data_IF_428449810130
#
_entry.id   IF_428449810130
#
_cell.length_a   1.000
_cell.length_b   1.000
_cell.length_c   1.000
_cell.angle_alpha   90.00
_cell.angle_beta   90.00
_cell.angle_gamma   90.00
#
_symmetry.space_group_name_H-M   'P 1'
#
loop_
_entity.id
_entity.type
_entity.pdbx_description
1 polymer ?
#
# COMPACT_ATOMS: atom_id res chain seq x y z
N UNK A 1 24.24 -25.20 -13.06
CA UNK A 1 23.54 -24.57 -11.54
C UNK A 1 24.01 -22.87 -11.21
N UNK A 2 24.93 -23.10 -11.28
CA UNK A 2 24.98 -21.24 -11.11
C UNK A 2 24.60 -20.56 -11.88
N UNK A 3 24.86 -20.99 -13.66
CA UNK A 3 24.27 -19.95 -14.76
C UNK A 3 22.58 -20.09 -14.30
N UNK A 4 21.82 -21.26 -13.99
CA UNK A 4 20.32 -20.95 -13.90
C UNK A 4 19.55 -20.27 -13.18
N UNK A 5 20.68 -20.33 -12.25
CA UNK A 5 20.58 -18.96 -10.79
C UNK A 5 20.44 -18.40 -11.24
N UNK A 6 21.75 -17.64 -12.20
CA UNK A 6 21.67 -15.99 -12.63
C UNK A 6 20.22 -15.23 -13.91
N UNK A 7 20.54 -16.76 -14.42
CA UNK A 7 19.25 -15.93 -15.23
C UNK A 7 17.85 -16.30 -14.71
N UNK A 8 17.41 -16.80 -13.76
CA UNK A 8 16.07 -16.67 -12.92
C UNK A 8 16.33 -15.48 -12.37
N UNK A 9 17.41 -15.09 -11.58
CA UNK A 9 17.50 -13.64 -10.87
C UNK A 9 17.66 -12.68 -11.85
N UNK A 10 17.77 -12.51 -12.99
CA UNK A 10 17.80 -11.74 -13.85
C UNK A 10 16.10 -11.18 -14.36
N UNK A 11 15.80 -12.61 -14.65
CA UNK A 11 14.29 -12.71 -15.13
C UNK A 11 13.52 -11.97 -14.08
N UNK A 12 13.94 -12.72 -12.79
CA UNK A 12 12.80 -11.84 -11.49
C UNK A 12 12.75 -10.49 -11.51
N UNK A 13 14.73 -9.66 -11.55
CA UNK A 13 15.17 -8.49 -12.06
C UNK A 13 14.21 -8.06 -13.02
N UNK A 14 14.19 -8.23 -14.12
CA UNK A 14 13.53 -7.37 -15.46
C UNK A 14 11.93 -7.30 -15.31
N UNK A 15 11.64 -8.46 -13.83
CA UNK A 15 9.51 -8.28 -14.06
C UNK A 15 9.68 -6.96 -12.82
N UNK A 16 10.28 -7.17 -12.19
CA UNK A 16 10.29 -6.25 -10.53
C UNK A 16 10.87 -4.93 -11.01
N UNK A 17 11.41 -4.54 -12.36
CA UNK A 17 11.43 -2.73 -12.82
C UNK A 17 9.68 -2.40 -13.53
N UNK A 18 9.12 -3.02 -13.38
CA UNK A 18 7.76 -2.34 -13.53
C UNK A 18 6.81 -2.57 -12.67
N UNK A 19 7.05 -3.38 -11.17
CA UNK A 19 6.70 -3.32 -10.29
C UNK A 19 7.07 -2.43 -8.99
N UNK A 20 5.78 -2.00 -8.47
CA UNK A 20 5.39 -0.89 -7.54
C UNK A 20 6.46 -1.40 -6.59
N UNK A 21 7.06 -0.94 -5.87
CA UNK A 21 7.78 -1.42 -4.38
C UNK A 21 7.34 -0.09 -3.33
N UNK A 22 6.91 -0.81 -2.18
CA UNK A 22 6.12 -0.04 -1.01
C UNK A 22 6.62 -0.47 0.13
N UNK A 23 8.12 0.03 0.32
CA UNK A 23 8.78 -0.29 1.65
C UNK A 23 8.95 -1.80 1.48
N UNK A 24 10.07 -1.80 0.20
CA UNK A 24 10.53 -2.96 0.10
C UNK A 24 9.47 -4.54 -0.81
N UNK A 25 8.64 -4.49 -0.57
CA UNK A 25 7.20 -4.85 -0.60
C UNK A 25 6.96 -5.06 -2.52
N UNK A 26 6.72 -6.09 -2.99
CA UNK A 26 6.70 -6.07 -4.60
C UNK A 26 5.28 -6.87 -4.21
N UNK A 27 4.47 -6.76 -5.64
CA UNK A 27 3.66 -7.46 -6.00
C UNK A 27 4.02 -8.57 -6.58
N UNK A 28 3.67 -10.11 -5.95
CA UNK A 28 3.68 -11.04 -6.84
C UNK A 28 5.02 -11.97 -6.19
N UNK A 29 5.65 -11.17 -4.74
CA UNK A 29 6.19 -11.92 -3.83
C UNK A 29 5.73 -12.99 -3.33
N UNK A 30 6.45 -13.71 -2.67
CA UNK A 30 5.44 -14.88 -1.97
C UNK A 30 5.95 -14.68 -0.79
N UNK A 31 4.91 -15.41 0.61
CA UNK A 31 5.24 -15.04 1.77
C UNK A 31 6.65 -15.15 2.61
N UNK A 32 7.56 -15.90 1.80
CA UNK A 32 8.85 -16.20 2.15
C UNK A 32 9.87 -15.45 1.85
N UNK A 33 9.32 -14.97 0.72
CA UNK A 33 10.27 -13.71 0.17
C UNK A 33 9.92 -12.17 1.06
N UNK A 34 8.65 -11.90 1.21
CA UNK A 34 7.61 -10.87 2.18
C UNK A 34 8.54 -11.07 3.68
N UNK A 35 8.53 -12.12 3.99
CA UNK A 35 9.19 -12.63 5.61
C UNK A 35 10.59 -11.92 5.33
N UNK A 36 11.35 -11.87 4.91
CA UNK A 36 12.54 -11.23 4.48
C UNK A 36 12.75 -9.61 4.33
N UNK A 37 12.07 -9.21 3.97
CA UNK A 37 12.12 -7.74 3.83
C UNK A 37 12.00 -7.24 5.17
N UNK A 38 12.82 -6.60 5.28
CA UNK A 38 13.39 -5.78 6.94
C UNK A 38 12.80 -4.33 6.27
N UNK A 39 11.32 -4.10 7.71
CA UNK A 39 10.63 -3.11 7.69
C UNK A 39 11.43 -2.21 9.01
N UNK A 40 11.22 -1.30 9.13
CA UNK A 40 11.69 -0.40 10.19
C UNK A 40 10.17 -0.09 10.92
N UNK A 41 9.92 -0.64 11.78
CA UNK A 41 8.37 -0.85 12.33
C UNK A 41 8.50 -0.82 14.26
N UNK A 42 7.68 -0.70 14.50
CA UNK A 42 7.37 -0.97 16.03
C UNK A 42 6.83 -2.19 16.82
N UNK A 43 6.17 -3.14 15.56
CA UNK A 43 5.75 -4.47 15.75
C UNK A 43 5.46 -5.37 14.27
N UNK A 44 5.72 -6.09 14.32
CA UNK A 44 5.13 -6.99 13.35
C UNK A 44 3.78 -8.17 13.61
N UNK A 45 2.97 -8.32 13.27
CA UNK A 45 1.86 -9.39 13.78
C UNK A 45 1.69 -10.25 12.47
N UNK A 46 1.59 -11.77 12.22
CA UNK A 46 1.47 -12.07 11.05
C UNK A 46 0.13 -12.88 11.46
N UNK A 47 -1.15 -12.87 10.44
CA UNK A 47 -2.36 -13.17 10.71
C UNK A 47 -2.24 -14.20 9.40
N UNK A 48 -2.16 -15.19 9.87
CA UNK A 48 -2.46 -16.85 8.89
C UNK A 48 -3.50 -17.09 8.30
N UNK A 49 -4.57 -17.11 9.38
CA UNK A 49 -5.61 -16.93 8.88
C UNK A 49 -6.13 -15.98 7.87
N UNK A 50 -6.25 -14.90 8.15
CA UNK A 50 -6.46 -13.56 7.09
C UNK A 50 -5.51 -13.49 5.88
N UNK A 51 -4.13 -14.20 6.10
CA UNK A 51 -3.22 -14.22 5.19
C UNK A 51 -2.67 -12.94 5.13
N UNK A 52 -2.24 -12.36 5.54
CA UNK A 52 -2.00 -10.65 5.95
C UNK A 52 -0.76 -10.66 7.10
N UNK A 53 0.03 -10.12 6.64
CA UNK A 53 1.09 -9.40 7.62
C UNK A 53 0.65 -8.07 8.09
N UNK A 54 0.86 -7.87 9.06
CA UNK A 54 0.82 -6.06 9.57
C UNK A 54 2.17 -6.10 10.61
N UNK A 55 2.04 -4.52 10.09
CA UNK A 55 3.02 -3.95 10.67
C UNK A 55 2.69 -2.99 11.24
N UNK A 56 3.02 -2.18 12.65
CA UNK A 56 2.75 -0.81 13.01
C UNK A 56 3.65 0.27 12.97
N UNK A 57 3.06 1.17 13.31
CA UNK A 57 4.16 2.36 13.09
C UNK A 57 5.11 2.87 12.00
N UNK A 58 4.94 2.36 10.87
CA UNK A 58 6.11 2.54 9.71
C UNK A 58 6.22 4.13 9.56
N UNK A 59 7.29 4.63 7.86
CA UNK A 59 7.49 5.57 7.78
C UNK A 59 7.55 5.51 6.19
N UNK A 60 7.27 6.19 5.25
CA UNK A 60 7.41 6.17 3.70
C UNK A 60 7.12 7.82 3.40
N UNK A 61 8.25 8.01 2.76
CA UNK A 61 8.34 9.75 2.14
C UNK A 61 8.04 10.49 3.25
N UNK A 62 8.30 10.33 4.20
CA UNK A 62 8.18 11.45 5.59
C UNK A 62 7.00 11.41 6.42
N UNK A 63 6.21 10.92 5.85
CA UNK A 63 5.06 10.49 6.50
C UNK A 63 4.84 9.22 7.61
N UNK A 64 4.41 9.33 9.08
CA UNK A 64 4.47 8.27 9.50
C UNK A 64 2.53 8.14 9.07
N UNK A 65 3.09 6.28 9.36
CA UNK A 65 1.65 5.57 9.03
C UNK A 65 1.41 4.86 10.79
N UNK A 66 0.19 4.77 10.75
CA UNK A 66 -0.04 3.45 12.11
C UNK A 66 0.39 2.37 11.70
N UNK A 67 -0.25 2.27 10.55
CA UNK A 67 -0.61 0.63 10.06
C UNK A 67 0.34 0.55 8.48
N UNK A 68 0.81 -0.89 8.47
CA UNK A 68 0.91 -1.38 6.83
C UNK A 68 0.08 -2.82 6.76
N UNK A 69 0.04 -2.72 5.67
CA UNK A 69 -1.14 -4.31 5.96
C UNK A 69 -0.39 -4.90 4.31
N UNK A 70 0.01 -5.93 4.45
CA UNK A 70 0.71 -6.43 3.49
C UNK A 70 -0.35 -7.97 3.22
N UNK A 71 -1.46 -8.23 2.06
CA UNK A 71 -2.04 -9.16 2.03
C UNK A 71 -1.70 -10.07 0.63
N UNK A 72 -1.78 -11.53 0.64
CA UNK A 72 -1.46 -12.45 -0.09
C UNK A 72 -2.91 -13.06 -0.73
N UNK A 73 -2.81 -13.55 -2.22
CA UNK A 73 -3.83 -14.38 -2.44
C UNK A 73 -3.37 -15.70 -2.38
N UNK A 74 -4.41 -16.47 -3.16
CA UNK A 74 -4.68 -18.07 -2.75
C UNK A 74 -3.21 -18.59 -3.16
N UNK A 75 -2.58 -18.24 -3.81
CA UNK A 75 -1.37 -18.43 -4.72
C UNK A 75 -0.24 -18.23 -3.76
N UNK A 76 -0.45 -17.06 -2.68
CA UNK A 76 0.52 -17.35 -1.77
C UNK A 76 1.41 -16.16 -2.60
N UNK A 77 0.91 -15.22 -2.94
CA UNK A 77 1.63 -13.74 -3.50
C UNK A 77 1.14 -12.70 -2.60
N UNK A 78 2.04 -11.50 -2.74
CA UNK A 78 1.46 -10.29 -2.75
C UNK A 78 -0.20 -9.95 -3.54
N UNK A 79 -0.91 -9.73 -3.43
CA UNK A 79 -1.89 -9.09 -4.17
C UNK A 79 -2.84 -7.78 -3.88
N UNK A 80 -2.78 -6.67 -2.28
CA UNK A 80 -2.68 -5.75 -2.35
C UNK A 80 -1.64 -5.40 -0.56
N UNK A 81 -1.19 -3.84 -0.93
CA UNK A 81 -0.72 -3.41 0.27
C UNK A 81 -1.44 -1.92 0.54
N UNK A 82 -1.40 -2.02 2.00
CA UNK A 82 -1.93 -0.93 2.12
C UNK A 82 -0.84 -0.08 2.89
N UNK A 83 -1.50 1.38 3.32
CA UNK A 83 -0.41 1.92 4.31
C UNK A 83 -1.58 2.75 5.12
N UNK A 84 -2.02 2.94 6.39
CA UNK A 84 -3.16 3.75 6.78
C UNK A 84 -2.21 4.70 8.23
N UNK A 85 -3.24 5.91 8.27
CA UNK A 85 -2.65 6.57 9.10
C UNK A 85 -3.69 7.05 9.91
N UNK A 86 -4.45 7.10 11.14
CA UNK A 86 -5.61 7.33 11.93
C UNK A 86 -5.58 8.93 11.19
N UNK A 87 -7.08 9.61 11.58
CA UNK A 87 -6.83 11.18 11.67
C UNK A 87 -8.24 11.67 12.74
N UNK A 88 -8.51 12.69 13.74
CA UNK A 88 -9.42 12.91 14.19
C UNK A 88 -10.23 13.06 13.38
N UNK A 89 -10.12 13.86 12.23
CA UNK A 89 -11.59 14.64 11.28
C UNK A 89 -11.06 14.27 9.84
N UNK A 90 -12.32 14.38 9.13
CA UNK A 90 -11.98 14.63 7.49
C UNK A 90 -11.67 15.49 7.17
N UNK A 91 -11.51 16.88 7.94
CA UNK A 91 -10.67 18.32 7.24
C UNK A 91 -9.04 17.57 7.57
N UNK A 92 -8.87 17.27 8.25
CA UNK A 92 -7.66 16.65 8.65
C UNK A 92 -7.20 15.38 8.19
N UNK A 93 -8.06 14.34 7.59
CA UNK A 93 -7.22 14.06 7.03
C UNK A 93 -7.54 14.11 5.27
N UNK A 94 -8.26 15.12 4.98
CA UNK A 94 -8.12 15.84 3.65
C UNK A 94 -6.73 16.59 3.61
N UNK A 95 -6.17 16.90 4.57
CA UNK A 95 -4.86 17.66 5.05
C UNK A 95 -3.38 16.49 4.38
N UNK A 96 -3.97 15.37 4.82
CA UNK A 96 -2.77 14.50 4.95
C UNK A 96 -2.84 13.86 3.71
N UNK A 97 -4.16 13.64 3.12
CA UNK A 97 -4.58 13.09 1.37
C UNK A 97 -3.15 13.74 1.24
N UNK A 98 -3.32 15.14 1.26
CA UNK A 98 -2.48 16.30 0.37
C UNK A 98 -1.13 16.02 0.49
N UNK A 99 -0.64 16.05 1.13
CA UNK A 99 0.66 15.64 2.08
C UNK A 99 1.37 13.76 1.80
N UNK A 100 0.22 12.90 1.16
CA UNK A 100 0.26 11.64 0.79
C UNK A 100 0.80 12.06 -0.94
N UNK A 101 -0.01 12.79 -1.12
CA UNK A 101 -0.22 13.19 -2.70
C UNK A 101 1.05 13.79 -3.20
N UNK A 102 1.88 14.88 -2.45
CA UNK A 102 3.01 15.78 -2.61
C UNK A 102 3.10 16.10 -4.43
N UNK A 103 3.77 15.73 -4.90
CA UNK A 103 4.30 16.12 -5.94
C UNK A 103 4.06 14.80 -7.21
N UNK A 104 3.08 13.95 -6.84
CA UNK A 104 2.33 12.77 -7.42
C UNK A 104 1.08 13.09 -8.35
N UNK A 105 0.75 12.72 -9.68
CA UNK A 105 -0.28 13.39 -10.63
C UNK A 105 -1.52 12.92 -9.98
N UNK A 106 -2.51 13.40 -9.53
CA UNK A 106 -3.77 13.00 -9.58
C UNK A 106 -4.75 12.90 -11.17
N UNK A 107 -4.24 11.45 -11.26
CA UNK A 107 -5.27 10.68 -12.36
C UNK A 107 -6.79 11.32 -12.49
N UNK A 108 -7.42 10.84 -11.54
CA UNK A 108 -9.03 10.84 -11.01
C UNK A 108 -9.18 11.25 -9.82
N UNK A 109 -10.46 11.78 -9.50
CA UNK A 109 -11.22 11.87 -8.32
C UNK A 109 -12.21 12.40 -7.90
N UNK A 110 -12.64 11.58 -7.01
CA UNK A 110 -14.52 11.48 -6.80
C UNK A 110 -14.80 11.68 -5.32
N UNK A 111 -16.14 12.25 -4.98
CA UNK A 111 -16.58 12.33 -3.97
C UNK A 111 -17.04 11.15 -3.49
N UNK A 112 -16.61 11.02 -1.94
CA UNK A 112 -16.97 9.95 -1.50
C UNK A 112 -18.29 9.54 -0.78
N UNK A 113 -18.93 8.52 -1.58
CA UNK A 113 -20.33 7.95 -1.31
C UNK A 113 -21.23 8.27 -0.08
N UNK A 114 -20.14 7.25 0.74
CA UNK A 114 -20.10 7.09 2.15
C UNK A 114 -19.96 8.13 3.27
N UNK A 115 -18.87 8.92 2.87
CA UNK A 115 -18.15 9.95 3.91
C UNK A 115 -18.44 11.39 3.09
N UNK A 116 -19.70 12.05 3.45
CA UNK A 116 -19.83 13.76 2.89
C UNK A 116 -18.71 14.44 3.45
N UNK A 117 -17.92 15.20 2.38
CA UNK A 117 -16.97 15.87 2.40
C UNK A 117 -15.74 15.44 2.28
N UNK A 118 -15.67 13.95 2.51
CA UNK A 118 -14.70 13.61 1.58
C UNK A 118 -13.99 13.12 0.33
N UNK A 119 -13.02 13.03 -0.57
CA UNK A 119 -12.73 12.35 -1.40
C UNK A 119 -11.73 11.37 -1.80
N UNK A 120 -12.08 10.69 -2.60
CA UNK A 120 -11.15 9.25 -2.85
C UNK A 120 -10.23 10.17 -4.50
N UNK A 121 -8.67 9.89 -4.76
CA UNK A 121 -7.88 10.37 -5.20
C UNK A 121 -7.16 8.89 -5.92
N UNK A 122 -7.71 8.90 -7.04
CA UNK A 122 -6.57 7.88 -7.61
C UNK A 122 -5.41 8.52 -8.17
N UNK A 123 -4.20 7.91 -7.93
CA UNK A 123 -2.93 8.83 -7.75
C UNK A 123 -1.46 7.83 -8.81
N UNK A 124 -1.16 8.30 -9.76
CA UNK A 124 0.08 8.35 -10.85
C UNK A 124 1.13 8.58 -9.71
N UNK A 125 1.86 7.65 -9.10
CA UNK A 125 3.53 7.96 -8.82
C UNK A 125 4.90 7.68 -9.65
N UNK A 126 4.21 6.95 -10.87
CA UNK A 126 5.55 6.86 -12.24
C UNK A 126 5.31 7.85 -12.72
N UNK A 127 4.39 8.60 -13.01
CA UNK A 127 4.18 9.18 -14.29
C UNK A 127 3.74 8.70 -15.50
N UNK A 128 3.44 7.36 -15.66
CA UNK A 128 2.73 6.85 -16.92
C UNK A 128 1.84 7.34 -16.95
N UNK A 129 0.81 7.80 -15.84
CA UNK A 129 -1.09 8.47 -16.41
C UNK A 129 -1.56 7.47 -16.09
N UNK A 130 -0.89 6.43 -15.14
CA UNK A 130 -2.15 4.86 -14.90
C UNK A 130 -1.83 5.18 -12.81
N UNK A 131 -2.64 5.44 -12.31
CA UNK A 131 -2.99 5.30 -10.91
C UNK A 131 -2.23 3.82 -10.13
N UNK A 132 -1.33 3.79 -9.50
CA UNK A 132 -0.76 2.79 -8.77
C UNK A 132 -1.51 2.96 -7.17
N UNK A 133 -2.14 4.21 -6.48
CA UNK A 133 -2.93 3.71 -5.62
C UNK A 133 -3.97 4.38 -5.40
N UNK A 134 -5.00 3.96 -4.62
CA UNK A 134 -6.03 4.37 -4.42
C UNK A 134 -5.82 5.56 -3.10
N UNK A 135 -6.35 6.07 -2.72
CA UNK A 135 -6.04 7.26 -1.73
C UNK A 135 -7.71 8.05 -1.10
N UNK A 136 -8.27 7.18 -0.16
CA UNK A 136 -9.50 7.58 0.47
C UNK A 136 -9.48 7.70 1.56
N UNK A 137 -10.51 8.22 2.93
CA UNK A 137 -10.85 8.03 4.23
C UNK A 137 -11.55 6.78 4.29
N UNK A 138 -11.72 6.25 5.34
CA UNK A 138 -12.13 5.30 5.96
C UNK A 138 -12.83 5.68 7.17
N UNK A 139 -13.74 5.06 8.14
CA UNK A 139 -14.05 5.13 9.22
C UNK A 139 -14.62 3.52 9.69
N UNK A 140 -14.12 3.36 11.10
CA UNK A 140 -14.22 2.11 11.69
C UNK A 140 -15.65 2.08 11.72
N UNK A 141 -16.33 0.78 11.58
CA UNK A 141 -17.40 0.62 12.51
C UNK A 141 -17.69 0.51 13.59
N UNK A 142 -16.58 -0.20 14.23
CA UNK A 142 -16.87 -0.61 15.52
C UNK A 142 -16.56 1.22 16.69
N UNK A 143 -15.55 2.26 16.38
CA UNK A 143 -15.47 2.61 17.14
C UNK A 143 -15.41 3.68 16.46
N UNK A 144 -15.91 3.95 15.03
CA UNK A 144 -16.08 5.08 14.62
C UNK A 144 -14.94 5.83 14.38
N UNK A 145 -13.31 5.60 14.42
CA UNK A 145 -12.38 6.00 14.01
C UNK A 145 -12.00 6.36 12.80
N UNK A 146 -11.05 7.40 11.65
CA UNK A 146 -11.06 7.47 10.90
C UNK A 146 -9.72 7.68 10.70
N UNK A 147 -9.33 7.14 9.15
CA UNK A 147 -8.19 6.67 8.59
C UNK A 147 -7.66 7.25 7.64
N UNK A 148 -6.77 7.49 6.90
CA UNK A 148 -6.18 7.84 5.43
C UNK A 148 -5.82 6.79 5.12
N UNK A 149 -6.10 5.94 4.22
CA UNK A 149 -5.96 4.55 3.30
C UNK A 149 -4.98 4.72 2.17
N UNK A 150 -3.84 4.84 2.02
CA UNK A 150 -3.40 4.60 0.72
C UNK A 150 -3.60 2.78 0.54
N UNK A 151 -4.63 2.83 -1.02
CA UNK A 151 -4.10 1.17 -1.62
C UNK A 151 -3.90 0.56 -2.57
N UNK A 152 -2.51 0.16 -2.39
CA UNK A 152 -2.25 -0.33 -3.31
C UNK A 152 -2.69 -2.03 -4.20
N UNK A 153 -3.57 -1.97 -5.19
CA UNK A 153 -3.83 -3.12 -5.77
C UNK A 153 -3.00 -3.88 -6.40
N UNK A 154 -2.44 -4.90 -7.16
CA UNK A 154 -1.76 -5.67 -7.68
C UNK A 154 -2.53 -5.76 -9.36
N UNK A 155 -3.65 -5.39 -9.51
CA UNK A 155 -4.37 -5.35 -10.78
C UNK A 155 -5.81 -4.17 -10.61
N UNK A 156 -5.76 -3.41 -11.85
CA UNK A 156 -7.16 -2.96 -11.41
C UNK A 156 -7.87 -3.34 -12.58
N UNK A 157 -8.96 -3.40 -12.66
CA UNK A 157 -10.20 -4.01 -12.81
C UNK A 157 -10.90 -2.75 -13.69
#
# INVERSE_FOLDING_TARGET
MKKLFFVLAFIVASVSVNAQDVLGFKFGMTQEQAAAVSVDCDSIMIDQEANTFLFLDVERNGIDYDLLIVQFDDDDKISTIMLGAEVESIDEGAELQQLIIGNNKVVESENDEELSGAKVYFVDETGDEEPEYILSIIRDEEDQSLSVVATYPSAWD
#
